data_IF_048774045514
#
_entry.id   IF_048774045514
#
_cell.length_a   1.000
_cell.length_b   1.000
_cell.length_c   1.000
_cell.angle_alpha   90.00
_cell.angle_beta   90.00
_cell.angle_gamma   90.00
#
_symmetry.space_group_name_H-M   'P 1'
#
loop_
_entity.id
_entity.type
_entity.pdbx_description
1 polymer ?
#
# COMPACT_ATOMS: atom_id res chain seq x y z
N UNK A 1 -13.28 13.97 -35.98
CA UNK A 1 -13.74 12.76 -35.08
C UNK A 1 -13.52 13.68 -33.55
N UNK A 2 -14.44 13.35 -32.70
CA UNK A 2 -14.58 14.27 -31.38
C UNK A 2 -13.53 13.20 -30.63
N UNK A 3 -12.93 13.65 -29.53
CA UNK A 3 -12.14 12.88 -28.52
C UNK A 3 -12.64 11.50 -27.94
N UNK A 4 -13.50 11.93 -26.94
CA UNK A 4 -14.08 10.81 -27.04
C UNK A 4 -13.92 9.30 -27.66
N UNK A 5 -14.32 9.75 -28.70
CA UNK A 5 -14.59 8.44 -29.97
C UNK A 5 -13.16 7.90 -30.22
N UNK A 6 -12.03 9.14 -30.45
CA UNK A 6 -10.94 8.87 -30.61
C UNK A 6 -10.47 7.35 -29.61
N UNK A 7 -11.09 7.87 -28.00
CA UNK A 7 -9.55 7.41 -26.70
C UNK A 7 -10.40 5.84 -26.52
N UNK A 8 -12.15 5.64 -27.36
CA UNK A 8 -12.65 4.50 -27.01
C UNK A 8 -12.22 3.82 -28.04
N UNK A 9 -12.00 3.83 -29.23
CA UNK A 9 -11.26 3.45 -30.14
C UNK A 9 -9.70 2.57 -29.85
N UNK A 10 -8.94 3.61 -28.57
CA UNK A 10 -8.30 2.22 -28.12
C UNK A 10 -8.04 1.55 -26.93
N UNK A 11 -9.73 1.73 -26.88
CA UNK A 11 -9.81 0.38 -25.49
C UNK A 11 -9.58 -1.00 -25.57
N UNK A 12 -9.51 -1.51 -27.06
CA UNK A 12 -8.71 -3.14 -27.10
C UNK A 12 -7.15 -3.24 -26.71
N UNK A 13 -5.97 -1.93 -27.29
CA UNK A 13 -4.71 -1.85 -26.68
C UNK A 13 -4.68 -1.12 -25.69
N UNK A 14 -5.58 -0.32 -24.78
CA UNK A 14 -5.79 -0.18 -23.18
C UNK A 14 -5.50 -1.77 -22.49
N UNK A 15 -6.63 -2.29 -22.59
CA UNK A 15 -6.18 -3.57 -22.04
C UNK A 15 -5.51 -4.68 -21.71
N UNK A 16 -5.34 -4.64 -23.39
CA UNK A 16 -3.51 -4.89 -23.90
C UNK A 16 -2.41 -4.89 -23.45
N UNK A 17 -2.26 -3.39 -22.96
CA UNK A 17 -0.70 -2.54 -22.38
C UNK A 17 -1.32 -3.16 -20.26
N UNK A 18 -2.59 -2.79 -20.42
CA UNK A 18 -2.83 -3.26 -18.69
C UNK A 18 -2.61 -4.29 -18.51
N UNK A 19 -2.92 -5.16 -19.20
CA UNK A 19 -2.94 -7.01 -18.53
C UNK A 19 -1.12 -7.23 -18.92
N UNK A 20 -0.22 -6.80 -19.68
CA UNK A 20 1.11 -6.60 -20.11
C UNK A 20 1.48 -5.86 -18.68
N UNK A 21 1.30 -5.27 -18.19
CA UNK A 21 2.34 -4.06 -17.04
C UNK A 21 1.44 -5.26 -15.63
N UNK A 22 -0.01 -5.07 -15.85
CA UNK A 22 -0.36 -6.61 -14.42
C UNK A 22 -0.34 -7.85 -14.25
N UNK A 23 0.89 -7.93 -15.40
CA UNK A 23 1.62 -9.56 -15.32
C UNK A 23 3.09 -9.35 -14.91
N UNK A 24 3.27 -8.43 -14.83
CA UNK A 24 4.83 -8.23 -14.06
C UNK A 24 4.50 -7.90 -12.36
N UNK A 25 5.22 -9.00 -11.78
CA UNK A 25 5.11 -8.57 -10.43
C UNK A 25 6.03 -7.64 -10.00
N UNK A 26 5.78 -5.96 -10.02
CA UNK A 26 6.61 -5.06 -9.77
C UNK A 26 6.51 -4.90 -8.38
N UNK A 27 6.40 -5.40 -7.42
CA UNK A 27 6.60 -5.77 -6.12
C UNK A 27 8.28 -5.12 -5.45
N UNK A 28 8.55 -3.71 -4.69
CA UNK A 28 9.87 -4.05 -4.11
C UNK A 28 10.35 -4.97 -3.77
N UNK A 29 11.85 -5.43 -4.19
CA UNK A 29 12.69 -6.53 -4.26
C UNK A 29 14.00 -6.22 -3.44
N UNK A 30 15.26 -6.45 -3.38
CA UNK A 30 16.35 -6.64 -3.16
C UNK A 30 17.14 -5.77 -4.43
N UNK A 31 17.43 -4.58 -3.68
CA UNK A 31 18.12 -3.55 -4.58
C UNK A 31 19.50 -4.61 -5.51
N UNK A 32 19.75 -4.35 -6.92
CA UNK A 32 20.29 -5.20 -7.48
C UNK A 32 21.53 -3.27 -8.26
N UNK A 33 22.77 -3.90 -9.05
CA UNK A 33 23.44 -2.79 -9.36
C UNK A 33 22.64 -1.85 -10.12
N UNK A 34 21.71 -2.26 -11.38
CA UNK A 34 21.03 -1.79 -12.46
C UNK A 34 19.48 -2.38 -11.92
N UNK A 35 19.27 -2.65 -10.61
CA UNK A 35 17.60 -2.76 -10.27
C UNK A 35 17.55 -1.84 -9.08
N UNK A 36 17.64 -0.46 -8.73
CA UNK A 36 17.93 -0.21 -7.62
C UNK A 36 16.41 -0.31 -6.50
N UNK A 37 15.51 -0.76 -7.13
CA UNK A 37 14.21 -1.49 -6.23
C UNK A 37 13.60 -2.67 -6.88
N UNK A 38 14.81 -3.62 -7.26
CA UNK A 38 14.81 -5.01 -7.20
C UNK A 38 14.42 -5.12 -8.74
N UNK A 39 14.15 -6.80 -9.66
CA UNK A 39 14.20 -6.72 -10.89
C UNK A 39 12.50 -6.41 -11.49
N UNK A 40 11.58 -6.61 -10.18
CA UNK A 40 10.24 -6.32 -10.68
C UNK A 40 9.73 -5.04 -11.46
N UNK A 41 10.19 -3.45 -10.68
CA UNK A 41 9.81 -2.56 -11.06
C UNK A 41 10.80 -2.42 -11.77
N UNK A 42 11.76 -2.77 -12.13
CA UNK A 42 12.48 -2.28 -13.51
C UNK A 42 12.07 -2.70 -14.82
N UNK A 43 11.77 -3.96 -15.01
CA UNK A 43 11.23 -4.81 -15.94
C UNK A 43 9.69 -3.84 -16.36
N UNK A 44 9.03 -3.80 -15.34
CA UNK A 44 7.38 -2.47 -15.39
C UNK A 44 7.80 -1.46 -16.12
N UNK A 45 9.22 -0.84 -15.56
CA UNK A 45 9.81 0.64 -16.04
C UNK A 45 10.23 0.34 -17.58
N UNK A 46 11.01 -0.30 -18.25
CA UNK A 46 11.77 -0.69 -19.49
C UNK A 46 10.80 -1.69 -20.53
N UNK A 47 9.52 -2.59 -19.93
CA UNK A 47 8.31 -2.74 -20.48
C UNK A 47 7.40 -1.28 -20.71
N UNK A 48 6.97 -0.48 -20.10
CA UNK A 48 6.28 0.57 -20.31
C UNK A 48 7.02 2.10 -21.21
N UNK A 49 8.48 2.20 -21.27
CA UNK A 49 9.09 2.90 -22.05
C UNK A 49 9.59 2.54 -23.44
N UNK A 50 9.22 1.28 -23.44
CA UNK A 50 9.47 0.18 -24.99
C UNK A 50 7.83 0.73 -25.51
N UNK A 51 6.83 0.66 -24.68
CA UNK A 51 5.42 0.31 -25.13
C UNK A 51 5.44 1.93 -26.16
N UNK A 52 5.50 3.28 -24.90
CA UNK A 52 5.92 4.46 -25.17
C UNK A 52 6.70 4.97 -26.52
N UNK A 53 7.85 4.00 -26.42
CA UNK A 53 8.53 4.24 -27.57
C UNK A 53 8.27 3.45 -29.09
N UNK A 54 7.50 2.83 -29.15
CA UNK A 54 6.94 2.05 -30.12
C UNK A 54 5.71 2.63 -30.88
N UNK A 55 5.14 3.70 -29.50
CA UNK A 55 4.43 4.55 -30.17
C UNK A 55 5.20 6.23 -30.94
N UNK A 56 6.40 6.06 -30.62
CA UNK A 56 7.20 7.23 -31.54
C UNK A 56 6.90 8.48 -30.61
N UNK A 57 7.18 8.67 -29.11
CA UNK A 57 7.16 9.27 -28.19
C UNK A 57 9.26 8.96 -28.18
N UNK A 58 9.72 10.22 -27.41
CA UNK A 58 10.63 10.40 -26.85
C UNK A 58 10.81 9.39 -25.21
N UNK A 59 11.87 8.56 -25.34
CA UNK A 59 11.83 8.21 -24.38
C UNK A 59 12.86 8.03 -23.40
N UNK A 60 13.07 8.02 -22.00
CA UNK A 60 14.28 8.36 -21.43
C UNK A 60 14.09 7.42 -20.16
N UNK A 61 15.32 6.79 -19.81
CA UNK A 61 15.47 5.77 -18.75
C UNK A 61 16.56 6.58 -18.07
N UNK A 62 16.13 6.97 -16.49
CA UNK A 62 17.57 7.38 -15.38
C UNK A 62 17.30 6.75 -14.62
N UNK A 63 18.67 5.75 -14.79
CA UNK A 63 19.48 4.22 -13.87
C UNK A 63 18.22 3.72 -13.50
N UNK A 64 17.02 3.44 -13.97
CA UNK A 64 15.96 2.83 -14.10
C UNK A 64 15.45 2.66 -12.41
N UNK A 65 15.99 3.99 -11.96
CA UNK A 65 15.22 4.58 -11.17
C UNK A 65 13.77 4.99 -11.76
N UNK A 66 13.26 5.53 -12.25
CA UNK A 66 12.45 6.41 -12.79
C UNK A 66 12.64 6.67 -14.41
N UNK A 67 11.44 6.81 -14.67
CA UNK A 67 11.33 6.99 -16.45
C UNK A 67 10.66 8.24 -17.50
N UNK A 68 10.67 8.44 -18.24
CA UNK A 68 9.40 9.12 -19.21
C UNK A 68 9.53 8.91 -20.24
N UNK A 69 8.20 9.50 -21.07
CA UNK A 69 8.08 9.53 -22.17
C UNK A 69 7.47 11.14 -22.34
N UNK A 70 7.99 11.83 -23.63
CA UNK A 70 7.82 12.81 -23.94
C UNK A 70 7.25 13.12 -24.98
N UNK A 71 6.08 14.23 -25.68
CA UNK A 71 5.63 14.97 -26.68
C UNK A 71 5.92 16.66 -26.60
N UNK A 72 6.17 17.36 -27.86
CA UNK A 72 5.70 18.80 -27.96
C UNK A 72 6.83 19.28 -27.63
N UNK A 73 7.37 20.87 -27.45
CA UNK A 73 8.21 21.34 -28.02
C UNK A 73 7.91 22.70 -27.00
N UNK A 74 9.01 23.44 -26.85
CA UNK A 74 8.95 24.81 -25.60
C UNK A 74 9.59 24.88 -24.36
N UNK A 75 9.50 26.18 -23.50
CA UNK A 75 10.30 26.01 -22.50
C UNK A 75 9.18 25.70 -21.71
N UNK A 76 8.35 25.58 -21.00
CA UNK A 76 7.22 25.16 -20.23
C UNK A 76 6.77 23.33 -20.38
N UNK A 77 7.32 22.38 -18.81
CA UNK A 77 6.98 21.49 -19.26
C UNK A 77 5.77 21.01 -18.06
N UNK A 78 4.79 20.15 -18.98
CA UNK A 78 3.71 19.26 -17.86
C UNK A 78 3.89 18.37 -17.54
N UNK A 79 4.38 17.92 -16.46
CA UNK A 79 4.23 16.58 -15.95
C UNK A 79 3.02 15.82 -15.36
N UNK A 80 2.90 14.58 -15.92
CA UNK A 80 1.62 13.72 -15.45
C UNK A 80 2.29 12.56 -14.93
N UNK A 81 2.34 12.06 -13.53
CA UNK A 81 3.58 11.64 -12.43
C UNK A 81 2.29 10.41 -12.32
N UNK A 82 3.17 9.45 -12.09
CA UNK A 82 2.36 8.04 -11.92
C UNK A 82 3.29 7.00 -11.21
N UNK A 83 3.14 5.93 -11.13
CA UNK A 83 3.95 4.61 -10.39
C UNK A 83 3.60 3.26 -11.65
N UNK A 84 4.64 2.59 -11.23
CA UNK A 84 4.42 1.13 -11.68
C UNK A 84 4.48 -0.36 -10.87
N UNK A 85 5.22 0.69 -9.69
CA UNK A 85 5.99 -0.61 -8.51
C UNK A 85 4.06 -0.72 -7.98
N UNK A 86 4.01 -1.40 -7.35
CA UNK A 86 3.15 -1.77 -6.34
C UNK A 86 2.99 -2.84 -5.22
N UNK A 87 1.80 -3.12 -4.31
CA UNK A 87 2.35 -3.58 -3.22
C UNK A 87 2.02 -5.01 -3.52
N UNK A 88 2.91 -5.64 -1.94
CA UNK A 88 2.94 -6.81 -1.88
C UNK A 88 1.04 -7.77 -1.93
N UNK A 89 0.90 -8.75 -3.08
CA UNK A 89 -0.36 -9.47 -2.83
C UNK A 89 0.38 -10.77 -3.54
N UNK A 90 -0.87 -11.96 -3.02
CA UNK A 90 -0.96 -13.37 -2.83
C UNK A 90 -2.35 -13.82 -2.75
N UNK A 91 -2.42 -14.92 -2.96
CA UNK A 91 -3.75 -15.81 -3.01
C UNK A 91 -4.19 -15.75 -1.67
N UNK A 92 -2.92 -15.71 -0.53
CA UNK A 92 -3.81 -15.76 0.73
C UNK A 92 -3.95 -14.55 1.17
N UNK A 93 -3.75 -13.27 0.64
CA UNK A 93 -4.42 -12.26 1.42
C UNK A 93 -5.35 -12.18 0.76
N UNK A 94 -6.52 -13.27 0.20
CA UNK A 94 -7.61 -13.09 0.10
C UNK A 94 -8.06 -12.38 -1.47
N UNK A 95 -7.30 -12.96 -2.40
CA UNK A 95 -7.45 -12.79 -3.79
C UNK A 95 -7.87 -13.94 -4.13
N UNK A 96 -9.15 -13.68 -5.02
CA UNK A 96 -10.17 -15.20 -5.70
C UNK A 96 -9.22 -15.11 -6.66
N UNK A 97 -8.16 -14.73 -7.36
CA UNK A 97 -7.65 -15.08 -8.36
C UNK A 97 -6.28 -14.52 -8.40
N UNK A 98 -5.02 -15.19 -9.66
CA UNK A 98 -4.07 -14.66 -9.28
C UNK A 98 -3.86 -12.89 -9.33
N UNK A 99 -3.37 -12.65 -7.94
CA UNK A 99 -3.34 -10.73 -8.16
C UNK A 99 -2.32 -10.11 -9.59
N UNK A 100 -1.57 -10.89 -10.17
CA UNK A 100 -0.81 -11.02 -11.61
C UNK A 100 -1.18 -11.31 -12.88
N UNK A 101 -2.46 -11.71 -12.89
CA UNK A 101 -2.98 -11.88 -13.84
C UNK A 101 -4.22 -11.44 -14.44
N UNK A 102 -4.62 -10.43 -14.62
CA UNK A 102 -5.63 -9.48 -15.55
C UNK A 102 -6.98 -10.19 -15.54
N UNK A 103 -7.90 -10.20 -14.85
CA UNK A 103 -9.01 -11.04 -15.17
C UNK A 103 -10.25 -10.11 -15.40
N UNK A 104 -11.16 -10.02 -16.67
CA UNK A 104 -11.97 -9.02 -16.36
C UNK A 104 -13.55 -10.04 -16.36
N UNK A 105 -13.99 -9.48 -15.04
CA UNK A 105 -15.55 -10.13 -14.78
C UNK A 105 -16.32 -9.09 -14.56
N UNK A 106 -18.01 -9.50 -15.13
CA UNK A 106 -18.79 -8.61 -14.79
C UNK A 106 -18.81 -6.94 -15.54
N UNK A 107 -17.70 -7.11 -16.33
CA UNK A 107 -17.13 -5.44 -16.83
C UNK A 107 -15.86 -4.81 -15.84
N UNK A 108 -15.57 -5.22 -14.69
CA UNK A 108 -15.01 -4.91 -13.74
C UNK A 108 -13.67 -5.92 -14.01
N UNK A 109 -12.47 -4.83 -14.12
CA UNK A 109 -10.85 -5.69 -14.57
C UNK A 109 -10.58 -5.95 -12.79
N UNK A 110 -10.06 -6.64 -12.27
CA UNK A 110 -9.47 -7.65 -11.06
C UNK A 110 -7.79 -7.80 -12.01
N UNK A 111 -6.62 -7.44 -10.48
CA UNK A 111 -5.35 -7.56 -10.84
C UNK A 111 -5.07 -6.55 -9.87
N UNK A 112 -3.65 -6.98 -9.20
CA UNK A 112 -2.68 -5.74 -8.61
C UNK A 112 -1.73 -4.92 -9.61
N UNK A 113 -2.85 -3.85 -9.15
CA UNK A 113 -1.76 -1.94 -10.06
C UNK A 113 -3.24 -1.97 -10.71
N UNK A 114 -4.52 -2.47 -10.81
CA UNK A 114 -5.30 -2.13 -12.20
C UNK A 114 -6.12 -0.70 -11.67
N UNK A 115 -5.92 -0.45 -10.43
CA UNK A 115 -6.51 0.82 -9.62
C UNK A 115 -5.24 1.74 -9.35
N UNK A 116 -4.12 1.02 -9.27
CA UNK A 116 -3.18 1.97 -8.10
C UNK A 116 -2.05 1.30 -8.20
N UNK A 117 -0.97 1.91 -9.63
CA UNK A 117 -1.34 3.11 -10.12
C UNK A 117 -1.48 2.79 -12.14
N UNK A 118 -0.99 1.13 -12.04
CA UNK A 118 -0.58 0.34 -13.74
C UNK A 118 -1.45 1.11 -14.79
N UNK A 119 -3.36 1.16 -14.18
CA UNK A 119 -4.12 1.25 -14.97
C UNK A 119 -4.43 3.10 -15.10
N UNK A 120 -4.18 3.94 -14.39
CA UNK A 120 -3.80 5.44 -14.45
C UNK A 120 -2.73 5.73 -15.66
N UNK A 121 -1.99 4.92 -15.31
CA UNK A 121 -0.87 5.21 -15.99
C UNK A 121 -0.99 4.83 -17.69
N UNK A 122 -1.28 3.35 -17.76
CA UNK A 122 -2.16 3.20 -19.23
C UNK A 122 -3.31 3.93 -19.90
N UNK A 123 -4.08 4.28 -19.09
CA UNK A 123 -4.84 5.28 -19.39
C UNK A 123 -4.39 7.13 -20.11
N UNK A 124 -2.92 6.95 -19.04
CA UNK A 124 -2.26 8.66 -19.22
C UNK A 124 -1.31 7.94 -20.86
N UNK A 125 -0.89 6.93 -20.99
CA UNK A 125 -0.65 6.24 -22.04
C UNK A 125 -1.63 6.70 -23.35
N UNK A 126 -2.59 6.18 -23.53
CA UNK A 126 -3.51 6.08 -24.22
C UNK A 126 -3.93 8.05 -24.46
N UNK A 127 -4.11 8.70 -23.42
CA UNK A 127 -4.32 9.82 -24.02
C UNK A 127 -3.46 10.87 -24.55
N UNK A 128 -1.80 10.63 -24.25
CA UNK A 128 -0.58 11.03 -24.90
C UNK A 128 -0.92 10.60 -26.47
N UNK A 129 -1.30 9.60 -26.52
CA UNK A 129 -1.52 8.88 -28.13
C UNK A 129 -2.00 9.63 -28.87
N UNK A 130 -3.41 9.96 -28.37
CA UNK A 130 -4.68 10.27 -28.73
C UNK A 130 -4.42 11.59 -28.75
N UNK A 131 -3.93 12.36 -28.33
CA UNK A 131 -2.74 13.82 -28.39
C UNK A 131 -2.11 13.71 -29.74
N UNK A 132 -0.97 13.18 -29.73
CA UNK A 132 -0.41 12.81 -30.72
C UNK A 132 -1.17 12.36 -32.38
N UNK A 133 -2.23 11.49 -32.51
CA UNK A 133 -2.63 11.19 -33.43
C UNK A 133 -3.95 12.47 -34.17
N UNK A 134 -4.36 13.44 -32.90
CA UNK A 134 -4.75 14.48 -33.58
C UNK A 134 -3.75 15.50 -34.21
N UNK A 135 -2.32 15.13 -34.28
CA UNK A 135 -1.62 15.96 -34.75
C UNK A 135 -1.73 17.61 -34.32
N UNK A 136 -2.01 18.54 -32.94
CA UNK A 136 -1.98 19.43 -32.61
C UNK A 136 -0.95 19.80 -32.33
N UNK A 137 -0.27 21.08 -32.32
CA UNK A 137 0.04 21.99 -32.11
C UNK A 137 0.63 22.26 -30.90
N UNK A 138 1.79 21.72 -30.49
CA UNK A 138 1.69 21.98 -28.64
C UNK A 138 2.90 22.94 -28.64
N UNK A 139 2.04 24.17 -27.52
CA UNK A 139 3.03 24.90 -27.29
C UNK A 139 4.27 24.94 -26.15
N UNK A 140 3.70 23.67 -25.14
CA UNK A 140 4.62 23.16 -24.19
C UNK A 140 4.93 21.74 -24.46
N UNK A 141 5.90 21.29 -23.83
CA UNK A 141 6.59 20.08 -23.36
C UNK A 141 5.24 18.88 -22.78
N UNK A 142 4.89 17.34 -23.10
CA UNK A 142 3.93 17.01 -22.35
C UNK A 142 4.63 15.72 -21.87
N UNK A 143 5.41 15.18 -20.33
CA UNK A 143 6.08 14.47 -20.43
C UNK A 143 5.51 13.21 -19.26
N UNK A 144 5.25 12.04 -19.38
CA UNK A 144 4.50 11.33 -18.88
C UNK A 144 5.48 10.46 -17.74
N UNK A 145 5.37 10.47 -16.71
CA UNK A 145 6.64 9.83 -15.68
C UNK A 145 6.53 8.84 -14.98
N UNK A 146 7.55 7.76 -14.87
CA UNK A 146 6.92 6.32 -14.62
C UNK A 146 7.93 6.34 -13.62
N UNK A 147 6.86 6.58 -12.02
CA UNK A 147 8.18 5.69 -11.34
C UNK A 147 7.97 4.45 -11.00
N UNK A 148 8.92 4.33 -9.75
CA UNK A 148 8.96 2.92 -9.48
C UNK A 148 9.40 2.47 -7.90
N UNK A 149 9.08 3.37 -7.24
CA UNK A 149 9.13 2.89 -5.49
C UNK A 149 8.37 4.19 -4.71
N UNK A 150 7.52 4.18 -5.34
CA UNK A 150 6.11 5.14 -5.19
C UNK A 150 5.57 4.59 -3.59
N UNK A 151 5.32 3.65 -3.72
CA UNK A 151 4.68 2.74 -2.53
C UNK A 151 5.57 2.59 -1.71
N UNK A 152 6.81 2.45 -1.33
CA UNK A 152 7.84 2.62 -0.30
C UNK A 152 8.58 3.90 -0.13
N UNK A 153 8.31 4.81 -0.57
CA UNK A 153 8.75 6.00 -0.24
C UNK A 153 9.33 7.35 -1.20
N UNK A 154 8.81 7.30 -2.42
CA UNK A 154 9.36 7.85 -3.36
C UNK A 154 10.45 8.37 -4.06
N UNK A 155 11.52 7.54 -3.47
CA UNK A 155 12.98 8.09 -3.73
C UNK A 155 13.24 7.82 -5.22
N UNK A 156 12.60 7.04 -6.48
CA UNK A 156 12.44 7.37 -7.40
C UNK A 156 12.22 8.68 -8.35
N UNK A 157 11.48 9.62 -7.36
CA UNK A 157 10.76 10.64 -8.11
C UNK A 157 11.98 11.75 -7.51
N UNK A 158 12.54 11.41 -6.36
CA UNK A 158 13.48 12.30 -5.93
C UNK A 158 15.00 12.20 -6.65
N UNK A 159 15.20 10.84 -7.18
CA UNK A 159 16.33 11.06 -8.38
C UNK A 159 15.69 11.81 -9.89
N UNK A 160 14.54 11.53 -9.94
CA UNK A 160 14.01 12.57 -11.10
C UNK A 160 14.53 13.92 -10.82
N UNK A 161 13.47 14.30 -9.52
CA UNK A 161 14.24 15.75 -9.89
C UNK A 161 15.94 16.36 -9.36
N UNK A 162 16.89 15.14 -8.90
CA UNK A 162 17.94 15.66 -8.89
C UNK A 162 18.52 15.46 -10.14
N UNK A 163 18.28 14.90 -11.31
CA UNK A 163 18.55 14.67 -12.52
C UNK A 163 17.93 15.75 -13.99
N UNK A 164 16.74 16.13 -13.60
CA UNK A 164 15.79 16.88 -14.49
C UNK A 164 15.04 18.06 -13.87
N UNK A 165 15.30 18.03 -13.12
CA UNK A 165 14.49 19.42 -12.26
C UNK A 165 13.36 18.85 -12.67
N UNK A 166 12.59 20.08 -11.44
CA UNK A 166 11.20 20.25 -11.68
C UNK A 166 10.36 20.56 -12.46
N UNK A 167 9.30 19.95 -12.73
CA UNK A 167 7.64 20.26 -13.66
C UNK A 167 7.42 22.00 -13.39
N UNK A 168 6.59 22.30 -14.49
CA UNK A 168 6.53 24.10 -14.34
C UNK A 168 4.82 23.53 -13.76
N UNK A 169 4.26 22.85 -14.26
CA UNK A 169 3.06 22.10 -14.21
C UNK A 169 2.63 20.35 -13.85
N UNK A 170 1.95 19.81 -13.18
CA UNK A 170 1.63 18.56 -13.09
C UNK A 170 0.36 18.30 -12.71
N UNK A 171 0.11 17.10 -12.81
CA UNK A 171 -0.69 15.77 -11.89
C UNK A 171 -0.40 14.84 -11.90
N UNK A 172 -1.04 14.16 -10.64
CA UNK A 172 -0.87 12.49 -10.82
C UNK A 172 -2.38 11.96 -11.06
N UNK A 173 -2.09 11.10 -12.00
CA UNK A 173 -3.74 10.22 -12.36
C UNK A 173 -4.12 9.40 -10.89
N UNK A 174 -3.35 8.98 -9.92
CA UNK A 174 -3.11 8.52 -8.79
C UNK A 174 -3.81 8.84 -8.01
N UNK A 175 -5.13 8.85 -7.75
CA UNK A 175 -5.95 9.51 -7.11
C UNK A 175 -7.69 9.26 -7.30
N UNK A 176 -8.35 9.69 -6.04
CA UNK A 176 -9.99 9.56 -6.94
C UNK A 176 -10.51 10.44 -7.73
N UNK A 177 -11.37 10.45 -8.37
CA UNK A 177 -11.91 10.94 -9.82
C UNK A 177 -12.91 12.33 -8.92
N UNK A 178 -13.19 13.65 -9.10
CA UNK A 178 -12.51 14.65 -10.52
C UNK A 178 -11.09 15.04 -10.28
N UNK A 179 -10.65 14.84 -8.95
CA UNK A 179 -9.50 15.58 -8.09
C UNK A 179 -9.50 15.22 -6.62
N UNK A 180 -8.47 15.15 -5.50
CA UNK A 180 -8.03 15.27 -4.33
C UNK A 180 -7.38 16.85 -4.61
N UNK A 181 -7.98 17.82 -3.36
CA UNK A 181 -7.45 18.91 -3.12
C UNK A 181 -7.07 18.74 -1.79
N UNK A 182 -7.12 17.70 -1.01
CA UNK A 182 -6.31 17.61 0.28
C UNK A 182 -5.89 16.58 0.61
N UNK A 183 -5.12 16.35 1.25
CA UNK A 183 -4.69 14.96 1.84
C UNK A 183 -3.86 14.92 3.20
N UNK A 184 -4.56 13.72 4.02
CA UNK A 184 -4.05 13.67 5.37
C UNK A 184 -2.75 13.57 5.48
N UNK A 185 -2.04 14.22 6.37
CA UNK A 185 -0.20 14.19 6.88
C UNK A 185 -0.38 12.57 7.19
N UNK A 186 1.49 12.29 7.50
CA UNK A 186 1.42 10.94 7.52
C UNK A 186 2.55 10.91 8.55
N UNK A 187 2.42 9.61 9.77
CA UNK A 187 3.10 9.49 10.85
C UNK A 187 3.43 8.43 10.41
N UNK A 188 4.40 7.48 9.90
CA UNK A 188 4.99 5.88 10.23
C UNK A 188 6.13 5.60 11.45
N UNK A 189 5.79 5.43 12.51
CA UNK A 189 6.47 4.79 14.01
C UNK A 189 6.62 3.23 13.59
N UNK A 190 8.00 3.56 14.31
CA UNK A 190 8.12 2.00 15.59
C UNK A 190 8.13 2.15 16.66
N UNK A 191 7.58 1.38 17.59
CA UNK A 191 7.97 0.61 18.86
C UNK A 191 8.35 -0.35 19.22
N UNK A 192 9.21 -0.22 20.28
CA UNK A 192 9.96 -1.41 21.04
C UNK A 192 9.83 -1.76 22.30
N UNK A 193 9.58 -3.04 22.52
CA UNK A 193 9.79 -3.52 23.58
C UNK A 193 10.38 -4.47 23.95
N UNK A 194 11.29 -4.69 24.88
CA UNK A 194 12.17 -6.02 25.64
C UNK A 194 11.69 -6.28 26.71
N UNK A 195 10.97 -5.84 27.45
CA UNK A 195 10.24 -6.62 28.97
C UNK A 195 8.40 -7.06 28.47
N UNK A 196 8.61 -8.67 28.53
CA UNK A 196 8.01 -9.08 28.20
C UNK A 196 7.41 -10.64 28.72
N UNK A 197 6.00 -11.08 28.94
CA UNK A 197 6.50 -12.76 29.48
C UNK A 197 5.60 -13.01 28.17
N UNK A 198 5.42 -12.95 26.88
CA UNK A 198 5.27 -13.33 25.34
C UNK A 198 6.82 -14.13 24.99
N UNK A 199 6.41 -14.89 24.64
CA UNK A 199 7.73 -15.97 24.20
C UNK A 199 7.68 -15.52 22.74
N UNK A 200 7.22 -15.59 21.99
CA UNK A 200 6.68 -15.11 20.54
C UNK A 200 5.52 -14.60 19.79
N UNK A 201 5.83 -13.50 19.23
CA UNK A 201 4.68 -12.81 18.60
C UNK A 201 5.05 -12.38 16.68
N UNK A 202 3.86 -12.41 16.09
CA UNK A 202 4.08 -12.04 14.93
C UNK A 202 2.57 -11.72 14.42
N UNK A 203 2.65 -10.79 13.57
CA UNK A 203 1.48 -10.39 13.06
C UNK A 203 1.83 -8.99 12.00
N UNK A 204 0.23 -9.07 10.90
CA UNK A 204 0.76 -8.44 10.16
C UNK A 204 1.56 -8.70 8.45
N UNK A 205 1.27 -7.72 7.59
CA UNK A 205 1.86 -7.83 6.07
C UNK A 205 2.61 -6.40 6.28
N UNK A 206 1.92 -5.79 6.09
CA UNK A 206 2.59 -4.45 5.78
C UNK A 206 1.70 -3.47 7.27
N UNK A 207 2.60 -1.90 7.11
CA UNK A 207 2.47 -1.20 7.78
C UNK A 207 1.24 -0.26 7.79
N UNK A 208 1.02 0.08 6.44
CA UNK A 208 -0.67 0.61 5.91
C UNK A 208 -1.91 -0.27 5.45
N UNK A 209 -1.72 -1.60 6.11
CA UNK A 209 -2.81 -2.43 6.24
C UNK A 209 -3.30 -3.00 7.68
N UNK A 210 -4.13 -2.93 7.86
CA UNK A 210 -5.03 -3.62 9.38
C UNK A 210 -4.31 -4.81 9.38
N UNK A 211 -3.97 -5.08 10.38
CA UNK A 211 -3.20 -6.43 10.88
C UNK A 211 -4.43 -7.59 10.99
N UNK A 212 -4.37 -8.44 9.72
CA UNK A 212 -5.60 -9.24 9.59
C UNK A 212 -5.15 -10.78 10.66
N UNK A 213 -3.82 -11.14 10.41
CA UNK A 213 -3.71 -12.27 11.37
C UNK A 213 -2.57 -11.94 12.51
N UNK A 214 -2.69 -12.73 13.36
CA UNK A 214 -1.85 -12.18 14.25
C UNK A 214 -1.99 -13.33 15.43
N UNK A 215 -0.45 -13.66 16.00
CA UNK A 215 -0.74 -14.82 16.69
C UNK A 215 0.46 -14.43 18.16
N UNK A 216 0.30 -15.35 19.27
CA UNK A 216 1.41 -15.25 20.40
C UNK A 216 1.85 -16.43 20.65
N UNK A 217 2.84 -16.68 21.41
CA UNK A 217 3.50 -17.79 22.53
C UNK A 217 3.48 -17.43 23.59
N UNK A 218 2.63 -18.15 24.43
CA UNK A 218 2.77 -17.89 25.95
C UNK A 218 2.31 -19.11 26.52
N UNK A 219 2.69 -19.13 28.14
CA UNK A 219 2.83 -20.04 29.27
C UNK A 219 1.12 -20.32 29.10
N UNK A 220 0.90 -21.29 29.07
CA UNK A 220 -0.49 -21.78 29.13
C UNK A 220 -1.72 -21.78 30.36
N UNK A 221 -0.38 -21.86 31.82
CA UNK A 221 -1.02 -20.84 32.82
C UNK A 221 -1.14 -19.89 33.13
N UNK A 222 -0.91 -18.51 32.37
CA UNK A 222 -0.74 -17.53 32.67
C UNK A 222 -2.02 -16.42 32.50
N UNK A 223 -3.39 -17.23 32.14
CA UNK A 223 -3.93 -17.07 31.36
C UNK A 223 -5.28 -17.58 31.70
N UNK A 224 -6.67 -17.15 31.74
CA UNK A 224 -7.67 -18.08 32.01
C UNK A 224 -7.90 -18.15 29.74
N UNK A 225 -7.71 -19.64 29.95
CA UNK A 225 -8.49 -20.24 28.31
C UNK A 225 -9.52 -19.73 28.28
N UNK A 226 -10.80 -19.95 29.20
CA UNK A 226 -11.73 -19.82 28.79
C UNK A 226 -12.45 -18.38 28.40
N UNK A 227 -11.61 -17.47 29.76
CA UNK A 227 -12.44 -16.29 29.61
C UNK A 227 -11.69 -15.68 28.22
N UNK A 228 -11.19 -15.99 27.62
CA UNK A 228 -9.79 -15.61 26.30
C UNK A 228 -11.03 -16.50 25.36
N UNK A 229 -11.40 -17.30 25.02
CA UNK A 229 -12.21 -18.27 24.13
C UNK A 229 -13.61 -17.61 23.85
N UNK A 230 -14.44 -17.22 25.19
CA UNK A 230 -15.91 -16.51 25.31
C UNK A 230 -15.48 -14.98 24.69
N UNK A 231 -14.27 -14.39 24.77
CA UNK A 231 -13.92 -12.50 24.52
C UNK A 231 -14.19 -13.42 22.84
N UNK A 232 -13.39 -13.95 22.14
CA UNK A 232 -13.13 -13.96 20.73
C UNK A 232 -14.33 -14.29 20.26
N UNK A 233 -15.13 -15.35 20.40
CA UNK A 233 -16.80 -15.61 20.62
C UNK A 233 -17.54 -14.61 20.19
N UNK A 234 -17.10 -13.84 21.32
CA UNK A 234 -18.27 -12.55 21.63
C UNK A 234 -18.34 -11.47 20.46
N UNK A 235 -16.81 -11.76 20.12
CA UNK A 235 -16.36 -10.39 19.30
C UNK A 235 -16.21 -11.04 17.69
N UNK A 236 -16.84 -11.73 17.57
CA UNK A 236 -16.81 -13.02 16.16
C UNK A 236 -15.51 -13.22 15.50
N UNK A 237 -14.40 -13.20 16.41
CA UNK A 237 -13.05 -13.28 15.53
C UNK A 237 -12.87 -15.16 15.34
N UNK A 238 -11.93 -15.31 14.47
CA UNK A 238 -11.68 -16.74 14.25
C UNK A 238 -10.23 -17.04 14.83
N UNK A 239 -10.01 -17.82 15.60
CA UNK A 239 -9.30 -18.03 16.56
C UNK A 239 -8.58 -19.55 16.56
N UNK A 240 -7.62 -19.91 17.05
CA UNK A 240 -6.94 -21.42 17.32
C UNK A 240 -5.97 -20.99 18.65
N UNK A 241 -6.23 -22.23 19.47
CA UNK A 241 -5.25 -22.33 20.89
C UNK A 241 -4.78 -23.76 20.50
N UNK A 242 -3.53 -23.49 20.26
CA UNK A 242 -2.87 -24.95 20.47
C UNK A 242 -1.75 -24.84 21.10
N UNK A 243 -1.38 -26.19 21.72
CA UNK A 243 -0.19 -26.33 22.32
C UNK A 243 1.02 -26.63 21.56
N UNK A 244 1.95 -26.02 22.64
CA UNK A 244 3.12 -25.94 22.03
C UNK A 244 3.97 -26.49 23.03
N UNK A 245 4.69 -27.94 23.27
CA UNK A 245 5.27 -28.49 23.86
C UNK A 245 4.75 -29.34 25.35
N UNK A 246 4.89 -28.92 26.75
CA UNK A 246 4.32 -28.98 27.81
C UNK A 246 3.82 -27.68 28.23
N UNK A 247 4.53 -26.59 28.22
CA UNK A 247 4.11 -25.46 29.16
C UNK A 247 3.58 -24.19 28.53
N UNK A 248 3.65 -24.38 26.79
CA UNK A 248 3.19 -23.10 26.02
C UNK A 248 2.13 -23.28 25.01
N UNK A 249 1.23 -22.46 24.98
CA UNK A 249 0.64 -22.35 23.28
C UNK A 249 0.59 -21.36 22.45
N UNK A 250 -0.02 -21.77 21.66
CA UNK A 250 0.09 -20.77 20.92
C UNK A 250 -1.17 -20.04 20.45
N UNK A 251 -1.97 -18.51 20.69
CA UNK A 251 -3.42 -18.29 20.46
C UNK A 251 -2.80 -17.22 19.20
N UNK A 252 -3.48 -17.85 17.86
CA UNK A 252 -3.84 -17.29 16.91
C UNK A 252 -5.03 -16.52 16.45
N UNK A 253 -5.21 -15.22 15.99
CA UNK A 253 -6.61 -14.92 16.09
C UNK A 253 -6.42 -13.79 14.45
N UNK A 254 -7.78 -14.39 13.67
CA UNK A 254 -7.67 -13.75 12.51
C UNK A 254 -8.73 -12.71 12.33
N UNK A 255 -8.55 -11.87 11.89
CA UNK A 255 -9.33 -10.13 11.89
C UNK A 255 -9.80 -10.10 9.97
N UNK A 256 -9.76 -8.84 9.98
CA UNK A 256 -10.63 -8.05 8.60
C UNK A 256 -9.50 -7.32 8.27
N UNK A 257 -9.03 -7.16 7.10
CA UNK A 257 -7.57 -6.49 6.80
C UNK A 257 -8.60 -5.20 6.02
N UNK A 258 -7.78 -3.88 6.41
CA UNK A 258 -8.47 -2.98 5.56
C UNK A 258 -7.61 -1.98 5.28
N UNK A 259 -7.51 -0.85 4.34
CA UNK A 259 -6.71 0.08 4.04
C UNK A 259 -6.27 1.03 5.56
N UNK A 260 -5.23 1.08 6.00
CA UNK A 260 -4.80 1.93 7.17
C UNK A 260 -5.43 3.82 7.12
N UNK A 261 -5.81 3.94 6.02
CA UNK A 261 -6.64 4.79 6.44
C UNK A 261 -7.73 5.16 6.98
N UNK A 262 -8.93 3.52 6.41
CA UNK A 262 -9.92 3.85 7.04
C UNK A 262 -10.01 2.08 7.79
N UNK A 263 -9.12 2.25 9.08
CA UNK A 263 -8.79 1.29 9.74
C UNK A 263 -9.97 0.48 10.07
N UNK A 264 -11.01 1.32 10.60
CA UNK A 264 -12.39 1.15 10.88
C UNK A 264 -13.46 0.18 10.25
N UNK A 265 -13.09 0.02 8.54
CA UNK A 265 -13.36 -0.96 8.09
C UNK A 265 -13.00 -2.56 8.69
N UNK A 266 -12.03 -2.62 9.29
CA UNK A 266 -11.08 -3.65 9.25
C UNK A 266 -11.12 -4.10 11.21
N UNK A 267 -10.85 -5.39 11.06
CA UNK A 267 -10.72 -6.47 12.39
C UNK A 267 -9.22 -6.02 12.81
N UNK A 268 -8.71 -5.40 13.28
CA UNK A 268 -7.48 -5.73 13.80
C UNK A 268 -7.16 -7.06 15.00
N UNK A 269 -6.70 -7.69 13.99
CA UNK A 269 -6.34 -9.23 14.84
C UNK A 269 -5.17 -8.92 15.97
N UNK A 270 -4.09 -7.89 15.94
CA UNK A 270 -3.35 -7.71 16.81
C UNK A 270 -3.97 -7.27 18.38
N UNK A 271 -4.96 -6.28 17.79
CA UNK A 271 -5.14 -5.32 18.71
C UNK A 271 -6.53 -6.37 19.77
N UNK A 272 -7.45 -6.72 19.02
CA UNK A 272 -8.21 -7.73 19.38
C UNK A 272 -7.64 -9.01 20.17
N UNK A 273 -5.85 -9.06 19.88
CA UNK A 273 -5.56 -10.62 20.73
C UNK A 273 -4.68 -9.56 21.45
N UNK A 274 -4.04 -8.48 22.06
CA UNK A 274 -3.75 -8.13 22.81
C UNK A 274 -4.65 -7.75 24.12
N UNK A 275 -5.92 -7.30 23.79
CA UNK A 275 -7.48 -7.01 24.63
C UNK A 275 -7.88 -8.03 24.92
N UNK A 276 -7.87 -9.56 24.39
CA UNK A 276 -8.24 -10.60 25.19
C UNK A 276 -7.28 -11.26 26.03
N UNK A 277 -6.36 -10.99 25.61
CA UNK A 277 -4.96 -11.32 26.82
C UNK A 277 -5.12 -10.51 27.96
N UNK A 278 -5.39 -9.70 27.92
CA UNK A 278 -5.69 -8.77 29.03
C UNK A 278 -6.84 -9.12 29.66
N UNK A 279 -7.85 -9.33 28.96
CA UNK A 279 -8.61 -9.85 30.15
C UNK A 279 -9.46 -10.92 30.38
N UNK A 280 -8.35 -12.10 29.75
CA UNK A 280 -8.49 -13.48 30.07
C UNK A 280 -7.28 -13.29 31.47
N UNK A 281 -6.91 -12.18 31.95
CA UNK A 281 -5.92 -11.86 33.46
C UNK A 281 -4.35 -11.94 32.81
N UNK A 282 -4.16 -11.94 31.66
CA UNK A 282 -2.31 -12.57 31.46
C UNK A 282 -1.79 -11.37 31.59
N UNK A 283 -0.77 -11.07 32.71
CA UNK A 283 -0.06 -10.22 33.09
C UNK A 283 1.40 -9.78 33.06
N UNK A 284 1.28 -8.97 32.07
CA UNK A 284 2.02 -8.46 31.01
C UNK A 284 2.26 -6.78 30.79
N UNK A 285 3.76 -6.31 31.03
CA UNK A 285 3.71 -4.95 31.12
C UNK A 285 3.53 -4.69 29.65
N UNK A 286 3.89 -5.47 28.17
CA UNK A 286 3.52 -4.72 27.27
C UNK A 286 2.29 -4.78 26.57
N UNK A 287 1.30 -5.66 27.05
CA UNK A 287 0.06 -6.14 27.18
C UNK A 287 -0.92 -4.39 27.52
N UNK A 288 -0.40 -4.71 28.96
CA UNK A 288 -1.10 -3.17 28.97
C UNK A 288 -0.80 -2.22 28.76
N UNK A 289 0.35 -1.62 28.36
CA UNK A 289 0.75 -0.57 27.42
C UNK A 289 0.09 -0.30 26.12
N UNK A 290 -0.03 -1.76 25.45
CA UNK A 290 -0.77 -1.95 24.24
C UNK A 290 -2.21 -1.54 24.66
N UNK A 291 -3.29 -1.98 25.26
CA UNK A 291 -4.29 -2.06 25.47
C UNK A 291 -4.63 -0.74 26.10
N UNK A 292 -3.41 0.14 27.11
CA UNK A 292 -3.81 1.36 27.07
C UNK A 292 -3.63 3.00 26.14
N UNK A 293 -2.48 2.21 25.20
CA UNK A 293 -2.42 3.38 24.66
C UNK A 293 -2.86 3.21 22.86
N UNK A 294 -2.94 1.95 22.56
CA UNK A 294 -3.37 1.51 21.21
C UNK A 294 -4.98 1.04 21.43
N UNK A 295 -4.83 0.06 22.10
CA UNK A 295 -6.35 -0.61 22.43
C UNK A 295 -7.15 -1.00 21.06
N UNK A 296 -8.32 -0.93 21.00
CA UNK A 296 -9.21 -1.43 19.97
C UNK A 296 -9.14 0.29 19.06
N UNK A 297 -9.22 1.40 19.84
CA UNK A 297 -9.57 2.58 18.87
C UNK A 297 -8.80 2.83 17.72
N UNK A 298 -8.93 3.25 17.07
CA UNK A 298 -8.40 3.82 15.65
C UNK A 298 -8.54 5.17 15.16
N UNK A 299 -8.94 5.64 16.51
CA UNK A 299 -8.31 7.47 16.47
C UNK A 299 -7.32 7.77 17.41
N UNK A 300 -6.67 7.57 17.41
CA UNK A 300 -5.70 7.94 18.32
C UNK A 300 -6.00 8.34 20.00
N UNK A 301 -6.95 7.84 20.31
CA UNK A 301 -7.55 8.68 21.79
C UNK A 301 -7.09 7.67 22.35
N UNK A 302 -6.63 7.09 22.63
CA UNK A 302 -5.57 6.04 23.71
C UNK A 302 -4.38 6.76 24.11
N UNK A 303 -2.99 7.61 23.16
CA UNK A 303 -2.43 8.79 23.84
C UNK A 303 -3.10 9.91 23.37
N UNK A 304 -4.53 10.68 23.40
CA UNK A 304 -4.55 11.62 23.64
C UNK A 304 -4.44 12.70 22.24
N UNK A 305 -4.31 11.80 21.41
CA UNK A 305 -3.97 12.53 19.97
C UNK A 305 -5.84 12.54 19.14
N UNK A 306 -6.70 12.36 19.62
CA UNK A 306 -7.69 12.38 18.80
C UNK A 306 -8.08 13.71 18.11
N UNK A 307 -7.97 13.98 17.35
CA UNK A 307 -8.15 15.49 16.47
C UNK A 307 -9.42 15.03 15.17
N UNK A 308 -9.91 16.12 14.37
CA UNK A 308 -10.40 16.50 13.17
C UNK A 308 -10.55 17.64 12.61
N UNK A 309 -10.89 17.65 11.71
CA UNK A 309 -10.61 19.08 10.59
C UNK A 309 -12.59 18.72 10.02
N UNK A 310 -12.68 19.64 8.70
CA UNK A 310 -13.32 19.07 7.63
C UNK A 310 -12.87 18.48 6.80
N UNK A 311 -12.04 17.48 6.39
CA UNK A 311 -11.41 16.79 5.48
C UNK A 311 -11.51 15.15 6.45
N UNK A 312 -11.79 15.20 7.39
CA UNK A 312 -12.02 14.15 8.57
C UNK A 312 -11.24 13.80 9.88
N UNK A 313 -11.17 12.86 10.35
CA UNK A 313 -10.87 12.47 11.73
C UNK A 313 -9.08 11.88 11.66
N UNK A 314 -8.54 12.01 12.91
CA UNK A 314 -6.90 11.21 12.55
C UNK A 314 -7.39 10.12 12.74
N UNK A 315 -6.67 9.24 12.08
CA UNK A 315 -6.90 7.92 12.11
C UNK A 315 -5.20 6.75 12.41
N UNK A 316 -5.51 5.96 13.01
CA UNK A 316 -4.30 4.97 13.47
C UNK A 316 -4.68 3.68 13.51
N UNK A 317 -3.24 3.17 13.02
CA UNK A 317 -3.12 1.67 12.66
C UNK A 317 -1.93 0.94 13.14
N UNK A 318 -2.10 0.13 13.71
CA UNK A 318 -1.16 -1.26 14.26
C UNK A 318 -0.73 -2.32 12.88
N UNK A 319 -0.17 -1.61 12.12
CA UNK A 319 0.03 -2.57 11.14
C UNK A 319 0.55 -4.12 10.61
N UNK A 320 1.71 -4.17 11.79
CA UNK A 320 2.87 -5.22 11.38
C UNK A 320 3.16 -5.19 13.32
N UNK A 321 3.66 -6.57 13.47
CA UNK A 321 4.53 -7.09 15.28
C UNK A 321 5.03 -7.97 14.64
N UNK A 322 6.65 -8.01 15.47
CA UNK A 322 7.46 -9.07 15.49
C UNK A 322 7.91 -9.39 16.92
N UNK A 323 8.63 -10.77 17.25
CA UNK A 323 9.87 -10.52 18.10
C UNK A 323 11.13 -11.24 17.18
N UNK A 324 11.73 -10.38 17.43
CA UNK A 324 13.32 -10.69 17.47
C UNK A 324 14.45 -10.80 18.60
N UNK A 325 15.06 -11.83 19.02
CA UNK A 325 15.95 -11.91 19.84
C UNK A 325 15.46 -11.41 21.89
N UNK A 326 14.11 -11.78 21.59
CA UNK A 326 13.28 -11.44 22.64
C UNK A 326 13.12 -9.71 23.13
N UNK A 327 13.11 -9.06 21.59
CA UNK A 327 12.58 -7.68 21.70
C UNK A 327 11.39 -7.60 20.65
N UNK A 328 10.07 -7.44 21.17
CA UNK A 328 9.12 -7.01 20.48
C UNK A 328 9.34 -5.89 19.48
N UNK A 329 9.02 -5.38 17.91
CA UNK A 329 8.76 -4.45 17.47
C UNK A 329 7.98 -4.13 16.27
N UNK A 330 6.96 -3.33 16.98
CA UNK A 330 5.65 -3.02 16.12
C UNK A 330 5.60 -1.62 15.08
N UNK A 331 4.68 -1.56 14.33
CA UNK A 331 4.44 -0.58 13.61
C UNK A 331 3.34 0.17 13.87
N UNK A 332 3.38 1.50 13.96
CA UNK A 332 1.79 2.95 13.82
C UNK A 332 1.96 3.13 12.50
N UNK A 333 0.99 3.48 11.85
CA UNK A 333 1.19 4.06 10.83
C UNK A 333 -0.17 5.01 11.31
N UNK A 334 -0.25 6.39 11.07
CA UNK A 334 -0.98 7.83 11.71
C UNK A 334 -1.68 8.65 10.37
N UNK A 335 -2.71 8.93 10.27
CA UNK A 335 -3.20 9.64 9.36
C UNK A 335 -3.47 10.66 9.83
N UNK A 336 -2.90 11.74 9.84
CA UNK A 336 -3.60 12.96 10.67
C UNK A 336 -4.28 14.59 9.84
N UNK A 337 -5.36 14.71 10.15
CA UNK A 337 -5.99 15.94 9.31
C UNK A 337 -5.22 17.10 9.12
N UNK A 338 -5.99 17.46 7.77
CA UNK A 338 -5.19 18.59 6.63
C UNK A 338 -4.61 19.66 7.12
N UNK A 339 -4.92 20.28 8.55
CA UNK A 339 -5.17 21.68 8.61
C UNK A 339 -4.13 21.39 10.06
N UNK A 340 -3.86 20.53 10.44
CA UNK A 340 -3.09 19.99 11.99
C UNK A 340 -1.45 20.15 11.46
#
# INVERSE_FOLDING_TARGET
MDVKSMVYGYKEELLKRLGKLISINSVEGTPEPDAPFGKGPKVALETALEMMKADGFNTVNLDNYIGYAEIGSGEKLIGIIGHLDVVPANVKDGWNTDPFQMVEKDGVLYGRGVSDDKGAMVASMIALKVIKDMNVSLTKRIRLIFGTNEETGSKCLKHYVEKEGSVDYGFTPDGDFPGVHGEKGMISMRYLSKHTAIKDIQGGSAKNIVCRNCYVVIDKNSFSRKTLEDYFNNENLEFSIENIGETDVKVSVQGIAAHASLPELGKNALSYLMDGLKQSGFQDGFVDFYCKHFGLATDGSGFGANCSDEYGALTQNNGVISMQDGVIEGSIDIRFPVTL
#
